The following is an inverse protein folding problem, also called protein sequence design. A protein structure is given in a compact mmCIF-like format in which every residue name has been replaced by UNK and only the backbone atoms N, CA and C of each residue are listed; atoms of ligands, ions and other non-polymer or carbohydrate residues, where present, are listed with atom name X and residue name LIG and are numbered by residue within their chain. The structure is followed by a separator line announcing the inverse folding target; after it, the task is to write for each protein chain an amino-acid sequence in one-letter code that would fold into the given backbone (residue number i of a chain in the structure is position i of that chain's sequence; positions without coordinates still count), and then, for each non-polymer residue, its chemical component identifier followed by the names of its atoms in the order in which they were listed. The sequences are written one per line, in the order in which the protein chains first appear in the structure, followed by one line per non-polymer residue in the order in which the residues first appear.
data_IF_384427859411
#
_entry.id   IF_384427859411
#
_cell.length_a   1.000
_cell.length_b   1.000
_cell.length_c   1.000
_cell.angle_alpha   90.00
_cell.angle_beta   90.00
_cell.angle_gamma   90.00
#
_symmetry.space_group_name_H-M   'P 1'
#
loop_
_entity.id
_entity.type
_entity.pdbx_description
1 polymer ?
#
# COMPACT_ATOMS: atom_id res chain seq x y z
N UNK A 1 32.92 16.24 11.57
CA UNK A 1 31.18 15.59 10.89
C UNK A 1 30.78 14.26 11.18
N UNK A 2 29.80 14.48 11.57
CA UNK A 2 28.83 12.93 12.44
C UNK A 2 28.55 12.26 10.29
N UNK A 3 29.38 11.06 10.61
CA UNK A 3 29.27 10.55 8.73
C UNK A 3 27.87 10.11 8.92
N UNK A 4 27.02 10.00 7.73
CA UNK A 4 25.60 9.69 7.56
C UNK A 4 25.84 8.08 7.52
N UNK A 5 26.47 7.45 6.85
CA UNK A 5 26.81 5.56 7.09
C UNK A 5 26.67 5.39 8.08
N UNK A 6 27.86 5.89 9.17
CA UNK A 6 27.49 5.84 10.86
C UNK A 6 25.83 5.68 11.33
N UNK A 7 25.45 6.24 11.05
CA UNK A 7 24.17 6.56 11.06
C UNK A 7 23.37 5.52 11.24
N UNK A 8 23.28 5.27 9.54
CA UNK A 8 22.86 4.37 8.42
C UNK A 8 22.88 2.86 9.71
N UNK A 9 24.50 2.61 9.69
CA UNK A 9 24.91 1.54 10.41
C UNK A 9 24.22 1.56 11.73
N UNK A 10 24.30 2.60 12.78
CA UNK A 10 23.51 2.46 13.94
C UNK A 10 21.93 2.15 13.53
N UNK A 11 21.52 2.57 13.23
CA UNK A 11 19.96 2.13 12.73
C UNK A 11 19.90 0.93 12.63
N UNK A 12 20.57 -0.06 11.74
CA UNK A 12 20.95 -1.63 11.01
C UNK A 12 21.24 -2.14 12.20
N UNK A 13 22.03 -1.89 13.20
CA UNK A 13 22.51 -2.54 15.03
C UNK A 13 21.17 -2.05 15.84
N UNK A 14 20.46 -1.55 15.75
CA UNK A 14 19.05 -0.97 16.56
C UNK A 14 19.79 0.20 17.65
N UNK A 15 20.59 0.43 17.02
CA UNK A 15 21.47 1.48 17.93
C UNK A 15 20.68 3.15 17.83
N UNK A 16 19.62 3.49 18.44
CA UNK A 16 18.74 4.43 18.40
C UNK A 16 19.14 5.64 19.02
N UNK A 17 19.89 5.27 19.98
CA UNK A 17 20.36 6.42 21.05
C UNK A 17 20.87 7.58 20.40
N UNK A 18 19.80 8.82 20.89
CA UNK A 18 19.93 9.83 20.16
C UNK A 18 20.06 10.29 19.05
N UNK A 19 18.97 9.43 18.14
CA UNK A 19 18.99 9.54 17.12
C UNK A 19 18.57 11.29 16.00
N UNK A 20 17.52 11.49 16.93
CA UNK A 20 17.84 13.12 16.23
C UNK A 20 18.75 13.53 16.39
N UNK A 21 19.37 14.04 17.71
CA UNK A 21 20.75 14.58 17.60
C UNK A 21 21.70 14.47 16.24
N UNK A 22 21.70 12.66 16.31
CA UNK A 22 22.64 12.68 15.00
C UNK A 22 22.38 12.96 13.78
N UNK A 23 20.56 12.57 13.56
CA UNK A 23 20.08 13.07 12.41
C UNK A 23 20.49 14.66 12.20
N UNK A 24 19.99 15.48 13.03
CA UNK A 24 20.16 17.43 12.95
C UNK A 24 21.51 17.22 12.70
N UNK A 25 22.59 16.92 13.41
CA UNK A 25 24.27 16.91 13.05
C UNK A 25 24.32 16.92 11.32
N UNK A 26 23.76 16.00 10.58
CA UNK A 26 24.14 14.92 9.28
C UNK A 26 22.72 15.66 8.26
N UNK A 27 21.87 16.27 8.69
CA UNK A 27 21.13 17.24 7.76
C UNK A 27 21.90 18.36 7.08
N UNK A 28 23.14 18.52 7.35
CA UNK A 28 23.84 19.94 7.20
C UNK A 28 24.93 19.05 6.16
N UNK A 29 25.18 17.45 5.68
CA UNK A 29 25.79 16.95 4.55
C UNK A 29 25.88 17.34 3.43
N UNK A 30 26.73 18.09 3.01
CA UNK A 30 26.62 17.75 0.93
C UNK A 30 26.52 16.91 0.40
N UNK A 31 26.65 14.96 1.09
CA UNK A 31 26.59 14.10 0.62
C UNK A 31 24.84 14.08 0.52
N UNK A 32 24.18 14.35 -0.40
CA UNK A 32 23.01 14.23 -0.56
C UNK A 32 22.43 12.87 -0.97
N UNK A 33 23.40 12.40 -1.49
CA UNK A 33 22.53 10.42 -1.67
C UNK A 33 23.08 9.38 -0.42
N UNK A 34 23.94 9.79 0.20
CA UNK A 34 24.11 9.91 1.85
C UNK A 34 22.71 9.66 2.45
N UNK A 35 22.31 11.05 2.55
CA UNK A 35 21.10 11.38 3.16
C UNK A 35 19.96 10.87 2.45
N UNK A 36 19.64 10.55 1.10
CA UNK A 36 18.47 10.04 0.72
C UNK A 36 18.57 8.51 0.97
N UNK A 37 19.73 7.30 1.18
CA UNK A 37 19.65 6.23 2.18
C UNK A 37 19.38 6.09 3.67
N UNK A 38 19.64 7.24 3.90
CA UNK A 38 19.64 7.16 5.81
C UNK A 38 17.93 7.82 5.55
N UNK A 39 17.07 8.84 4.70
CA UNK A 39 15.50 8.45 4.72
C UNK A 39 15.26 7.43 4.51
N UNK A 40 15.43 6.90 3.35
CA UNK A 40 14.73 5.19 3.09
C UNK A 40 15.47 4.11 4.21
N UNK A 41 16.44 4.04 4.90
CA UNK A 41 16.54 3.32 5.74
C UNK A 41 15.97 3.97 7.02
N UNK A 42 15.60 5.15 7.62
CA UNK A 42 14.90 4.96 8.27
C UNK A 42 13.00 5.24 8.07
N UNK A 43 12.15 4.99 6.61
CA UNK A 43 11.08 4.64 6.75
C UNK A 43 11.23 2.86 6.61
N UNK A 44 12.12 2.16 5.91
CA UNK A 44 12.13 0.66 6.39
C UNK A 44 12.43 0.36 7.59
N UNK A 45 13.23 1.13 8.62
CA UNK A 45 12.81 0.87 9.79
C UNK A 45 11.36 1.38 10.51
N UNK A 46 10.88 1.99 10.20
CA UNK A 46 9.17 2.28 10.89
C UNK A 46 9.92 3.98 10.99
N UNK A 47 10.87 4.31 10.89
CA UNK A 47 11.19 5.83 12.37
C UNK A 47 10.43 6.82 11.38
N UNK A 48 9.22 7.18 10.68
CA UNK A 48 8.78 8.11 9.77
C UNK A 48 9.04 9.17 9.96
N UNK A 49 8.66 10.08 11.57
CA UNK A 49 8.95 11.42 11.84
C UNK A 49 10.77 11.70 11.64
N UNK A 50 11.92 11.33 11.21
CA UNK A 50 12.99 11.37 10.90
C UNK A 50 13.56 11.19 9.78
N UNK A 51 12.45 10.39 8.98
CA UNK A 51 12.72 10.25 7.64
C UNK A 51 12.20 11.82 6.68
N UNK A 52 10.96 11.77 7.53
CA UNK A 52 10.10 13.05 6.81
C UNK A 52 11.20 14.14 6.89
N UNK A 53 11.90 14.67 8.03
CA UNK A 53 13.34 15.73 8.00
C UNK A 53 14.07 15.43 7.22
N UNK A 54 14.39 14.27 6.73
CA UNK A 54 15.58 14.06 5.69
C UNK A 54 14.82 14.55 4.15
N UNK A 55 13.87 14.41 4.22
CA UNK A 55 12.88 14.51 3.02
C UNK A 55 12.62 15.63 2.65
N UNK A 56 12.04 16.60 3.56
CA UNK A 56 11.77 17.43 3.51
C UNK A 56 13.41 18.64 2.83
N UNK A 57 14.70 18.41 3.79
CA UNK A 57 15.51 19.83 3.31
C UNK A 57 16.05 18.68 1.45
N UNK A 58 15.97 17.71 1.88
CA UNK A 58 16.44 16.88 0.06
C UNK A 58 15.31 17.66 -0.95
N UNK A 59 13.82 17.74 -0.57
CA UNK A 59 12.73 18.26 -1.65
C UNK A 59 13.02 19.76 -1.71
N UNK A 60 13.75 20.62 -0.42
CA UNK A 60 13.88 22.21 -0.50
C UNK A 60 15.25 21.99 -1.78
N UNK A 61 15.73 21.36 -1.61
CA UNK A 61 17.25 21.73 -2.80
C UNK A 61 17.04 20.81 -4.17
N UNK A 62 15.75 19.58 -4.19
CA UNK A 62 15.35 19.02 -5.13
C UNK A 62 14.14 18.93 -5.80
N UNK A 63 13.35 20.08 -6.00
CA UNK A 63 11.57 19.97 -5.73
C UNK A 63 11.67 19.76 -6.82
N UNK A 64 12.20 19.43 -8.21
CA UNK A 64 11.68 18.50 -9.47
C UNK A 64 12.17 17.46 -9.49
N UNK A 65 12.87 16.59 -8.54
CA UNK A 65 12.86 15.16 -8.47
C UNK A 65 11.99 14.25 -7.69
N UNK A 66 11.41 13.35 -8.59
CA UNK A 66 10.36 12.80 -8.39
C UNK A 66 10.19 11.72 -7.01
N UNK A 67 11.37 10.79 -6.82
CA UNK A 67 11.88 9.94 -5.99
C UNK A 67 11.95 10.75 -4.68
N UNK A 68 12.15 11.84 -4.55
CA UNK A 68 12.04 12.75 -3.25
C UNK A 68 10.83 13.28 -2.69
N UNK A 69 10.32 13.66 -3.81
CA UNK A 69 8.86 14.22 -3.92
C UNK A 69 7.76 12.55 -2.95
N UNK A 70 8.15 11.79 -3.70
CA UNK A 70 7.05 10.39 -3.62
C UNK A 70 7.61 9.94 -1.78
N UNK A 71 8.80 9.85 -1.61
CA UNK A 71 8.68 9.62 -0.25
C UNK A 71 8.64 11.00 1.02
N UNK A 72 8.53 12.08 0.22
CA UNK A 72 8.46 13.15 1.14
C UNK A 72 6.80 13.33 1.55
N UNK A 73 6.03 12.86 0.04
CA UNK A 73 4.64 13.58 0.36
C UNK A 73 4.60 11.63 1.28
N UNK A 74 4.23 10.68 0.90
CA UNK A 74 4.04 9.55 1.85
C UNK A 74 4.07 9.79 3.00
N UNK A 75 5.38 10.13 3.31
CA UNK A 75 5.80 10.20 5.01
C UNK A 75 5.23 11.08 5.72
N UNK A 76 4.58 12.39 4.82
CA UNK A 76 3.49 13.42 5.50
C UNK A 76 1.65 12.79 5.46
N UNK A 77 1.57 12.00 4.48
CA UNK A 77 0.42 11.41 4.13
C UNK A 77 0.55 10.40 5.74
N UNK A 78 1.47 9.34 5.81
CA UNK A 78 1.47 8.71 7.09
C UNK A 78 1.41 9.07 8.47
N UNK A 79 2.13 10.51 8.60
CA UNK A 79 2.23 11.29 10.05
C UNK A 79 0.47 12.04 9.74
N UNK A 80 -0.36 11.78 8.95
CA UNK A 80 -1.53 12.33 8.80
C UNK A 80 -1.58 14.14 8.71
N UNK A 81 -0.33 14.57 8.05
CA UNK A 81 0.20 16.04 8.02
C UNK A 81 -0.84 16.20 6.53
N UNK A 82 -1.79 16.01 6.14
CA UNK A 82 -2.03 15.98 5.05
C UNK A 82 -2.59 17.52 4.40
N UNK A 83 -2.82 18.53 4.87
CA UNK A 83 -2.27 20.07 4.46
C UNK A 83 -1.37 20.08 4.34
N UNK A 84 -0.26 19.40 4.62
CA UNK A 84 1.56 20.06 4.14
C UNK A 84 1.63 19.33 2.85
N UNK A 85 1.29 17.96 2.60
CA UNK A 85 0.87 16.97 1.80
C UNK A 85 0.66 17.41 0.82
N UNK A 86 -0.76 17.82 1.09
CA UNK A 86 -1.18 19.20 0.00
C UNK A 86 -0.57 20.17 -0.53
N UNK A 87 -0.16 20.88 0.06
CA UNK A 87 0.48 22.17 -0.46
C UNK A 87 1.78 21.69 -1.53
N UNK A 88 2.52 20.46 -1.02
CA UNK A 88 3.47 19.86 -1.42
C UNK A 88 3.10 19.90 -2.95
N UNK A 89 1.87 19.74 -3.09
CA UNK A 89 1.22 18.59 -3.97
C UNK A 89 1.51 19.25 -5.15
N UNK A 90 0.68 21.05 -4.32
CA UNK A 90 -0.22 21.65 -5.54
C UNK A 90 1.31 22.31 -6.06
N UNK A 91 1.96 22.45 -5.07
CA UNK A 91 3.44 23.70 -5.87
C UNK A 91 4.38 22.12 -6.96
N UNK A 92 4.47 21.22 -6.99
CA UNK A 92 5.06 20.32 -8.18
C UNK A 92 4.97 19.99 -9.10
N UNK A 93 5.40 19.88 -10.06
CA UNK A 93 5.42 19.56 -11.92
C UNK A 93 3.85 18.43 -11.74
N UNK A 94 2.94 18.62 -12.79
CA UNK A 94 2.42 17.72 -12.77
C UNK A 94 3.66 16.42 -13.38
N UNK A 95 3.10 15.03 -12.45
CA UNK A 95 3.62 13.53 -13.54
C UNK A 95 2.32 12.50 -12.87
N UNK A 96 3.17 11.31 -13.41
CA UNK A 96 2.00 10.00 -12.94
C UNK A 96 2.31 10.49 -11.58
N UNK A 97 3.75 10.40 -11.36
CA UNK A 97 3.96 10.07 -9.58
C UNK A 97 2.93 11.18 -8.38
N UNK A 98 3.13 12.24 -9.33
CA UNK A 98 2.12 13.20 -8.37
C UNK A 98 0.80 12.67 -8.35
N UNK A 99 0.05 12.14 -9.79
CA UNK A 99 -1.10 12.40 -9.69
C UNK A 99 -1.60 10.83 -8.62
N UNK A 100 -1.00 9.75 -8.51
CA UNK A 100 -0.49 8.69 -7.48
C UNK A 100 -0.84 9.49 -6.13
N UNK A 101 -0.06 10.09 -5.96
CA UNK A 101 0.18 10.69 -4.80
C UNK A 101 -0.98 11.48 -3.99
N UNK A 102 -1.76 11.83 -5.38
CA UNK A 102 -2.87 13.23 -5.11
C UNK A 102 -4.11 12.11 -4.84
N UNK A 103 -4.20 10.94 -5.20
CA UNK A 103 -5.14 9.63 -5.05
C UNK A 103 -5.20 9.01 -3.70
N UNK A 104 -3.73 8.84 -3.21
CA UNK A 104 -3.68 8.75 -2.44
C UNK A 104 -4.22 9.76 -1.06
N UNK A 105 -3.77 10.70 -1.12
CA UNK A 105 -4.04 11.50 -0.45
C UNK A 105 -5.79 11.99 -0.18
N UNK A 106 -6.22 11.86 -1.39
CA UNK A 106 -7.74 11.81 -1.27
C UNK A 106 -8.52 10.71 -0.47
N UNK A 107 -7.68 9.44 -1.00
CA UNK A 107 -8.06 8.21 -0.05
C UNK A 107 -7.83 7.78 1.23
N UNK A 108 -7.23 9.09 1.75
CA UNK A 108 -6.88 9.15 3.21
C UNK A 108 -7.93 10.06 3.65
N UNK A 109 -8.33 10.97 2.64
CA UNK A 109 -9.90 11.93 3.50
C UNK A 109 -10.87 11.41 3.09
N UNK A 110 -10.99 10.12 2.49
CA UNK A 110 -12.30 9.18 2.17
C UNK A 110 -13.22 10.11 1.31
N UNK A 111 -12.24 10.64 0.13
CA UNK A 111 -12.35 11.09 -1.18
C UNK A 111 -12.36 10.16 -2.16
N UNK A 112 -12.61 8.93 -2.12
CA UNK A 112 -12.66 8.18 -3.13
C UNK A 112 -12.63 8.48 -4.92
N UNK A 113 -14.14 9.27 -4.99
CA UNK A 113 -14.43 9.83 -6.39
C UNK A 113 -13.32 10.68 -6.95
N UNK A 114 -12.77 11.59 -5.99
CA UNK A 114 -11.53 12.53 -6.49
C UNK A 114 -10.06 11.84 -6.80
N UNK A 115 -10.25 10.58 -6.11
CA UNK A 115 -8.89 9.73 -6.12
C UNK A 115 -8.65 9.13 -7.59
N UNK A 116 -10.41 8.14 -7.81
CA UNK A 116 -10.44 7.68 -9.26
C UNK A 116 -9.80 8.71 -10.25
N UNK A 117 -10.54 9.84 -9.87
CA UNK A 117 -9.96 11.05 -11.58
C UNK A 117 -8.81 10.84 -11.70
N UNK A 118 -8.01 11.25 -10.18
CA UNK A 118 -6.36 11.50 -10.52
C UNK A 118 -5.56 10.39 -11.23
N UNK A 119 -6.46 8.88 -10.75
CA UNK A 119 -6.10 8.09 -11.01
C UNK A 119 -6.10 7.89 -12.77
N UNK A 120 -7.21 8.30 -13.14
CA UNK A 120 -7.77 7.74 -14.56
C UNK A 120 -6.84 8.81 -15.29
N UNK A 121 -6.47 10.47 -14.72
CA UNK A 121 -5.32 11.06 -15.76
C UNK A 121 -4.20 10.32 -15.47
N UNK A 122 -3.96 9.63 -14.44
CA UNK A 122 -2.45 8.73 -14.21
C UNK A 122 -2.18 8.07 -15.53
N UNK A 123 -3.39 7.27 -15.72
CA UNK A 123 -3.48 5.85 -16.33
C UNK A 123 -3.80 6.47 -18.11
N UNK A 124 -3.81 7.82 -18.40
CA UNK A 124 -3.81 8.64 -19.67
C UNK A 124 -2.19 8.98 -19.88
N UNK A 125 -1.59 9.16 -19.20
CA UNK A 125 -0.14 9.39 -19.22
C UNK A 125 0.39 8.14 -19.42
N UNK A 126 0.23 6.86 -18.44
CA UNK A 126 0.78 5.76 -18.81
C UNK A 126 -0.57 4.44 -19.05
N UNK A 127 -0.62 4.35 -20.03
CA UNK A 127 -2.09 3.22 -20.06
C UNK A 127 -1.85 1.87 -19.77
N UNK A 128 -0.44 1.44 -19.78
CA UNK A 128 -0.13 0.11 -19.83
C UNK A 128 0.50 0.00 -18.63
N UNK A 129 1.19 1.00 -17.85
CA UNK A 129 1.01 0.63 -16.33
C UNK A 129 0.10 -0.11 -15.28
N UNK A 130 0.65 -1.20 -14.62
CA UNK A 130 -0.01 -2.06 -13.98
C UNK A 130 -0.36 -1.46 -12.53
N UNK A 131 0.74 -0.56 -11.66
CA UNK A 131 0.67 0.17 -10.66
C UNK A 131 -0.09 0.64 -10.21
N UNK A 132 -0.38 1.79 -11.57
CA UNK A 132 -1.75 2.94 -12.10
C UNK A 132 -3.04 1.68 -11.91
N UNK A 133 -3.19 0.69 -12.40
CA UNK A 133 -4.24 0.27 -12.95
C UNK A 133 -4.68 -0.66 -11.95
N UNK A 134 -3.80 -1.41 -10.59
CA UNK A 134 -4.03 -1.70 -9.64
C UNK A 134 -4.42 -0.75 -8.94
N UNK A 135 -3.85 0.52 -8.23
CA UNK A 135 -3.91 1.73 -7.36
C UNK A 135 -5.87 1.67 -7.45
N UNK A 136 -5.76 2.32 -9.30
CA UNK A 136 -7.10 2.48 -9.86
C UNK A 136 -8.73 1.65 -9.22
N UNK A 137 -7.89 -0.02 -9.47
CA UNK A 137 -8.71 -1.05 -9.26
C UNK A 137 -9.02 -1.13 -7.38
N UNK A 138 -7.99 -0.53 -6.52
CA UNK A 138 -8.02 -0.78 -5.29
C UNK A 138 -9.07 0.55 -4.26
N UNK A 139 -9.24 1.78 -5.61
CA UNK A 139 -9.74 2.76 -5.28
C UNK A 139 -11.08 2.45 -5.55
N UNK A 140 -11.52 1.49 -6.86
CA UNK A 140 -12.90 1.40 -6.84
C UNK A 140 -13.48 0.54 -5.79
N UNK A 141 -12.35 -0.29 -5.07
CA UNK A 141 -13.07 -1.84 -4.10
C UNK A 141 -13.40 -0.89 -3.32
N UNK A 142 -12.37 0.51 -2.17
CA UNK A 142 -12.89 1.42 -1.17
C UNK A 142 -14.31 2.11 -1.67
N UNK A 143 -14.17 2.93 -2.95
CA UNK A 143 -15.87 3.43 -3.11
C UNK A 143 -17.00 2.38 -3.49
N UNK A 144 -16.55 1.00 -3.31
CA UNK A 144 -17.77 0.10 -3.08
C UNK A 144 -17.76 -0.15 -4.89
N UNK A 145 -17.08 0.80 -5.67
CA UNK A 145 -17.77 -0.14 -7.22
C UNK A 145 -17.01 -1.32 -7.84
N UNK A 146 -17.39 -2.17 -6.89
CA UNK A 146 -16.65 -3.72 -6.43
C UNK A 146 -16.74 -4.22 -8.16
N UNK A 147 -17.48 -4.04 -9.31
CA UNK A 147 -17.55 -4.73 -10.70
C UNK A 147 -16.76 -3.72 -11.37
N UNK A 148 -16.21 -2.56 -11.16
CA UNK A 148 -15.08 -1.75 -11.83
C UNK A 148 -13.54 -1.96 -11.05
N UNK A 149 -13.99 -2.59 -9.71
CA UNK A 149 -12.06 -2.99 -9.22
C UNK A 149 -12.37 -4.42 -9.98
N UNK A 150 -12.83 -5.47 -10.07
CA UNK A 150 -13.00 -6.67 -10.83
C UNK A 150 -12.37 -6.68 -12.13
N UNK A 151 -13.12 -5.61 -12.96
CA UNK A 151 -12.18 -5.53 -14.32
C UNK A 151 -11.17 -4.68 -14.94
N UNK A 152 -10.44 -3.81 -13.87
CA UNK A 152 -9.48 -3.47 -13.32
C UNK A 152 -8.13 -4.73 -12.99
N UNK A 153 -8.37 -5.19 -12.26
CA UNK A 153 -7.84 -6.42 -11.72
C UNK A 153 -7.81 -7.26 -13.31
N UNK A 154 -8.53 -8.02 -13.70
CA UNK A 154 -8.38 -8.90 -14.63
C UNK A 154 -8.01 -8.19 -15.88
N UNK A 155 -7.84 -7.07 -16.37
CA UNK A 155 -6.52 -6.50 -16.92
C UNK A 155 -5.46 -6.91 -16.73
N UNK A 156 -5.19 -6.87 -15.10
CA UNK A 156 -3.86 -6.80 -15.36
C UNK A 156 -3.51 -8.47 -14.87
N UNK A 157 -4.44 -9.39 -14.68
CA UNK A 157 -4.40 -11.07 -14.65
C UNK A 157 -4.19 -11.47 -16.11
N UNK A 158 -4.48 -10.66 -17.14
CA UNK A 158 -4.72 -11.23 -18.74
C UNK A 158 -3.00 -10.58 -19.19
N UNK A 159 -2.65 -10.03 -18.18
CA UNK A 159 -0.74 -9.70 -18.99
C UNK A 159 -0.08 -10.86 -18.13
N UNK A 160 -0.56 -11.88 -17.61
CA UNK A 160 -0.35 -12.61 -16.85
C UNK A 160 0.88 -12.58 -15.89
N UNK A 161 0.30 -11.64 -15.30
CA UNK A 161 0.98 -11.09 -13.63
C UNK A 161 -0.38 -11.25 -12.50
N UNK A 162 -0.28 -11.78 -11.65
CA UNK A 162 -0.93 -12.08 -10.69
C UNK A 162 -0.74 -11.97 -9.19
N UNK A 163 0.21 -11.30 -8.94
CA UNK A 163 0.81 -10.70 -8.00
C UNK A 163 1.39 -9.31 -7.99
N UNK A 164 0.98 -7.99 -7.77
CA UNK A 164 1.34 -6.51 -6.92
C UNK A 164 1.67 -6.09 -6.07
N UNK A 165 3.01 -5.73 -6.01
CA UNK A 165 3.52 -5.40 -4.39
C UNK A 165 3.25 -6.68 -3.28
N UNK A 166 3.45 -7.82 -3.85
CA UNK A 166 3.38 -9.24 -2.70
C UNK A 166 1.84 -9.11 -2.62
N UNK A 167 0.80 -8.77 -3.21
CA UNK A 167 -0.72 -8.29 -3.15
C UNK A 167 -1.28 -9.35 -4.41
N UNK A 168 -1.95 -10.95 -3.71
CA UNK A 168 -2.56 -11.71 -4.98
C UNK A 168 -3.53 -10.80 -5.94
N UNK A 169 -3.83 -10.79 -7.08
CA UNK A 169 -4.89 -10.02 -7.86
C UNK A 169 -6.28 -10.68 -7.95
N UNK A 170 -5.80 -12.08 -7.60
CA UNK A 170 -7.03 -13.56 -7.49
C UNK A 170 -7.67 -13.07 -5.94
N UNK A 171 -6.99 -12.71 -4.88
CA UNK A 171 -7.71 -12.96 -3.80
C UNK A 171 -8.34 -11.58 -3.50
N UNK A 172 -7.75 -10.44 -4.19
CA UNK A 172 -8.80 -9.11 -4.31
C UNK A 172 -9.90 -9.10 -4.92
N UNK A 173 -9.79 -10.05 -6.31
CA UNK A 173 -11.09 -10.29 -7.06
C UNK A 173 -12.33 -11.13 -6.48
N UNK A 174 -11.74 -12.02 -5.93
CA UNK A 174 -12.29 -12.72 -4.63
C UNK A 174 -13.38 -11.71 -3.73
N UNK A 175 -12.53 -11.13 -3.70
CA UNK A 175 -12.64 -10.07 -2.10
C UNK A 175 -13.84 -9.33 -2.71
N UNK A 176 -13.52 -9.01 -3.58
CA UNK A 176 -14.82 -7.94 -4.28
C UNK A 176 -15.87 -8.44 -4.68
N UNK A 177 -15.81 -9.77 -5.09
CA UNK A 177 -16.98 -10.32 -5.39
C UNK A 177 -18.05 -10.99 -4.18
N UNK A 178 -17.05 -10.92 -3.29
CA UNK A 178 -17.92 -11.49 -1.86
C UNK A 178 -18.48 -10.28 -1.21
N UNK A 179 -17.65 -8.66 -1.58
CA UNK A 179 -18.27 -7.67 -1.48
C UNK A 179 -19.71 -7.30 -2.01
N UNK A 180 -19.23 -7.59 -3.44
CA UNK A 180 -21.00 -7.44 -4.31
C UNK A 180 -21.65 -8.72 -4.29
N UNK A 181 -21.66 -9.62 -3.39
CA UNK A 181 -22.82 -10.75 -3.13
C UNK A 181 -22.63 -11.64 -3.97
N UNK A 182 -21.18 -11.69 -4.55
CA UNK A 182 -21.36 -12.50 -5.92
C UNK A 182 -20.36 -14.02 -5.33
N UNK A 183 -20.88 -14.32 -4.78
CA UNK A 183 -20.28 -15.75 -3.81
C UNK A 183 -19.30 -17.07 -4.79
N UNK A 184 -20.76 -17.14 -5.96
CA UNK A 184 -20.12 -18.35 -6.82
C UNK A 184 -18.75 -18.05 -7.06
N UNK A 185 -18.68 -16.77 -7.66
CA UNK A 185 -17.23 -16.13 -8.08
C UNK A 185 -16.06 -15.58 -7.33
N UNK A 186 -16.79 -15.51 -5.98
CA UNK A 186 -15.82 -15.30 -4.78
C UNK A 186 -15.05 -16.55 -4.72
N UNK A 187 -15.71 -18.06 -4.34
CA UNK A 187 -14.99 -18.93 -4.46
C UNK A 187 -14.54 -19.38 -5.31
N UNK A 188 -14.38 -19.15 -7.04
CA UNK A 188 -13.68 -19.70 -8.33
C UNK A 188 -12.50 -18.65 -8.21
N UNK A 189 -12.47 -17.31 -7.57
CA UNK A 189 -11.43 -16.29 -7.65
C UNK A 189 -9.90 -16.99 -6.57
N UNK A 190 -10.59 -17.37 -5.68
CA UNK A 190 -10.08 -18.00 -4.64
C UNK A 190 -9.33 -19.55 -4.30
N UNK A 191 -9.51 -19.97 -5.65
CA UNK A 191 -9.35 -21.58 -6.40
C UNK A 191 -8.34 -21.17 -6.87
N UNK A 192 -7.38 -19.38 -7.51
CA UNK A 192 -6.79 -19.28 -8.64
C UNK A 192 -5.48 -18.88 -7.46
N UNK A 193 -5.86 -18.79 -6.36
CA UNK A 193 -5.00 -18.46 -5.49
C UNK A 193 -3.88 -19.12 -4.64
N UNK A 194 -2.77 -19.03 -5.05
CA UNK A 194 -1.81 -20.18 -4.51
C UNK A 194 -1.97 -20.23 -2.98
N UNK A 195 -1.91 -21.46 -2.29
CA UNK A 195 -2.09 -21.16 -1.07
C UNK A 195 -0.85 -20.69 -0.04
N UNK A 196 0.66 -20.95 -0.51
CA UNK A 196 1.61 -19.81 -0.24
C UNK A 196 1.50 -18.23 -0.13
N UNK A 197 0.36 -17.72 -0.66
CA UNK A 197 0.01 -16.13 -1.36
C UNK A 197 -1.26 -16.36 -0.13
N UNK A 198 -2.24 -16.99 0.07
CA UNK A 198 -2.80 -17.66 1.30
C UNK A 198 -2.84 -16.81 2.46
N UNK A 199 -3.35 -15.06 2.43
CA UNK A 199 -3.29 -15.29 4.12
C UNK A 199 -3.97 -15.43 4.91
N UNK A 200 -3.95 -15.08 6.40
CA UNK A 200 -5.06 -15.73 7.48
C UNK A 200 -6.46 -15.07 6.94
N UNK A 201 -6.51 -13.69 6.38
CA UNK A 201 -7.56 -13.19 6.32
C UNK A 201 -8.64 -13.54 5.10
N UNK A 202 -7.55 -14.41 4.01
CA UNK A 202 -8.17 -14.94 2.95
C UNK A 202 -8.48 -16.17 2.86
N UNK A 203 -8.20 -16.99 3.92
CA UNK A 203 -8.96 -18.40 4.50
C UNK A 203 -10.15 -17.88 5.31
N UNK A 204 -10.55 -16.90 5.84
CA UNK A 204 -11.44 -16.04 6.41
C UNK A 204 -12.54 -16.30 5.59
N UNK A 205 -12.30 -15.33 4.74
CA UNK A 205 -13.30 -14.44 3.57
C UNK A 205 -13.52 -15.83 2.53
N UNK A 206 -12.50 -16.85 2.31
CA UNK A 206 -12.95 -17.89 1.65
C UNK A 206 -13.80 -19.03 2.24
N UNK A 207 -13.78 -19.01 3.63
CA UNK A 207 -14.61 -20.10 4.74
C UNK A 207 -16.52 -18.67 4.26
N UNK A 208 -16.32 -18.04 4.72
CA UNK A 208 -17.33 -16.99 4.24
C UNK A 208 -17.95 -17.10 3.05
N UNK A 209 -17.19 -17.33 2.02
CA UNK A 209 -18.02 -17.24 0.48
C UNK A 209 -18.29 -19.08 0.47
N UNK A 210 -17.79 -20.22 0.97
CA UNK A 210 -18.28 -21.34 0.95
C UNK A 210 -19.39 -21.24 1.53
N UNK A 211 -19.50 -20.62 3.04
CA UNK A 211 -20.59 -20.64 3.54
C UNK A 211 -22.25 -19.89 3.15
N UNK A 212 -21.80 -18.73 2.32
CA UNK A 212 -22.72 -18.67 1.45
C UNK A 212 -23.39 -18.91 0.48
N UNK A 213 -22.45 -20.25 -0.01
CA UNK A 213 -22.95 -20.70 -1.16
C UNK A 213 -23.29 -22.28 -0.32
N UNK A 214 -23.89 -22.24 0.54
CA UNK A 214 -24.44 -23.37 1.69
C UNK A 214 -23.24 -24.56 1.18
N UNK A 215 -22.30 -24.38 1.05
CA UNK A 215 -21.03 -25.35 0.80
C UNK A 215 -20.37 -25.43 2.49
N UNK A 216 -20.68 -25.81 3.40
CA UNK A 216 -20.53 -25.91 4.90
C UNK A 216 -19.52 -26.40 5.32
N UNK A 217 -18.88 -27.69 4.71
CA UNK A 217 -18.13 -28.59 4.69
C UNK A 217 -16.73 -27.76 4.21
N UNK A 218 -16.82 -27.40 3.38
CA UNK A 218 -15.76 -26.76 2.07
C UNK A 218 -15.12 -25.16 3.29
N UNK A 219 -16.19 -24.35 3.94
CA UNK A 219 -15.91 -23.75 4.85
C UNK A 219 -15.41 -23.90 5.91
N UNK A 220 -15.88 -24.89 6.68
CA UNK A 220 -14.84 -25.48 7.75
C UNK A 220 -13.85 -25.97 7.53
N UNK A 221 -13.67 -26.73 6.68
CA UNK A 221 -12.20 -26.90 6.18
C UNK A 221 -11.04 -25.97 6.32
N UNK A 222 -11.55 -24.47 5.39
CA UNK A 222 -10.85 -23.36 5.58
C UNK A 222 -10.63 -23.03 6.81
N UNK A 223 -11.84 -22.68 7.62
CA UNK A 223 -11.14 -22.30 9.13
C UNK A 223 -10.29 -23.52 10.02
N UNK A 224 -10.16 -24.63 9.69
CA UNK A 224 -9.61 -25.38 10.40
C UNK A 224 -7.87 -25.31 9.67
N UNK A 225 -7.75 -24.45 8.04
CA UNK A 225 -6.00 -24.29 7.99
C UNK A 225 -6.08 -22.72 8.16
N UNK A 226 -7.24 -21.85 8.32
CA UNK A 226 -7.36 -20.87 9.34
C UNK A 226 -6.29 -20.74 10.46
N UNK A 227 -6.98 -22.11 11.31
CA UNK A 227 -6.45 -22.25 12.86
C UNK A 227 -4.90 -22.78 13.38
N UNK A 228 -5.33 -23.44 11.83
CA UNK A 228 -3.46 -23.61 12.05
C UNK A 228 -2.58 -22.82 11.57
N UNK A 229 -2.47 -22.36 10.81
CA UNK A 229 -1.48 -21.20 10.53
C UNK A 229 -1.78 -19.32 11.47
N UNK A 230 -2.97 -19.52 12.18
CA UNK A 230 -2.93 -18.68 13.68
C UNK A 230 -3.98 -18.95 14.51
N UNK A 231 -3.66 -19.91 15.52
CA UNK A 231 -5.42 -20.38 16.24
C UNK A 231 -5.54 -19.16 17.27
N UNK A 232 -5.02 -18.16 17.59
CA UNK A 232 -5.47 -16.73 18.48
C UNK A 232 -6.28 -15.84 17.05
N UNK A 233 -6.19 -15.95 15.85
CA UNK A 233 -7.44 -15.65 14.84
C UNK A 233 -8.63 -15.30 15.24
N UNK A 234 -9.53 -16.49 15.57
CA UNK A 234 -10.59 -16.92 16.08
C UNK A 234 -11.51 -15.94 17.28
N UNK A 235 -10.22 -15.44 17.93
CA UNK A 235 -11.09 -15.13 19.37
C UNK A 235 -12.10 -13.89 19.20
N UNK A 236 -11.84 -13.06 18.22
CA UNK A 236 -12.91 -11.49 17.63
C UNK A 236 -14.24 -12.62 17.49
N UNK A 237 -14.12 -13.18 16.44
CA UNK A 237 -14.88 -13.47 15.35
C UNK A 237 -15.92 -14.87 15.66
N UNK A 238 -15.86 -15.12 17.09
CA UNK A 238 -16.77 -16.12 17.27
C UNK A 238 -18.57 -16.21 17.28
N UNK A 239 -18.69 -14.73 16.77
CA UNK A 239 -20.00 -14.69 16.40
C UNK A 239 -20.85 -15.55 14.82
N UNK A 240 -19.57 -15.74 13.88
CA UNK A 240 -20.05 -16.01 12.88
C UNK A 240 -20.18 -17.80 12.61
N UNK A 241 -19.45 -18.63 13.40
CA UNK A 241 -20.45 -19.90 13.34
C UNK A 241 -21.22 -20.21 14.00
#
# INVERSE_FOLDING_TARGET
MEDVYKVIDDIHMQNINQLDEKIDRVLQSDDHDALFMLGETLYKYGIVDQGVKIFEELYMLYPDENEVLVYYVEGLIDQNELDRAHEVLFNSPTSTEKLMLEADLYQQQGLFEVGIEKLIEAKEIEPDDMVITFALAEMYYYDGQYLKAIRNYESIVQTGEDIINGISIYARMADSSLQSGAYEEAVKYYEYVSEMDMTVEDYFKQAISYQKNELTQEAIKQLEKLLHKDPDFIQDYHYLL
#
